data_IF_117413428982
#
_entry.id   IF_117413428982
#
_cell.length_a   1.000
_cell.length_b   1.000
_cell.length_c   1.000
_cell.angle_alpha   90.00
_cell.angle_beta   90.00
_cell.angle_gamma   90.00
#
_symmetry.space_group_name_H-M   'P 1'
#
loop_
_entity.id
_entity.type
_entity.pdbx_description
1 polymer ?
#
# COMPACT_ATOMS: atom_id res chain seq x y z
N UNK A 1 -11.34 -33.87 15.45
CA UNK A 1 -10.03 -32.96 16.59
C UNK A 1 -10.88 -31.64 16.05
N UNK A 2 -10.67 -31.02 17.07
CA UNK A 2 -11.07 -29.47 16.91
C UNK A 2 -9.35 -29.02 17.04
N UNK A 3 -9.41 -28.21 16.60
CA UNK A 3 -8.43 -27.30 15.81
C UNK A 3 -8.07 -26.63 17.31
N UNK A 4 -6.82 -26.80 17.84
CA UNK A 4 -6.46 -25.84 19.13
C UNK A 4 -6.74 -23.79 18.79
N UNK A 5 -7.44 -23.22 19.41
CA UNK A 5 -7.74 -21.81 19.24
C UNK A 5 -6.47 -21.25 19.53
N UNK A 6 -6.11 -21.00 17.96
CA UNK A 6 -4.40 -19.57 18.27
C UNK A 6 -5.04 -18.79 19.45
N UNK A 7 -4.23 -18.40 20.14
CA UNK A 7 -4.36 -17.15 21.45
C UNK A 7 -5.05 -16.11 20.11
N UNK A 8 -5.61 -15.42 20.84
CA UNK A 8 -6.26 -14.20 20.24
C UNK A 8 -5.46 -13.14 20.60
N UNK A 9 -4.52 -12.72 19.20
CA UNK A 9 -3.40 -11.54 19.49
C UNK A 9 -4.87 -10.60 20.10
N UNK A 10 -3.68 -10.24 21.34
CA UNK A 10 -4.73 -8.70 21.83
C UNK A 10 -4.75 -7.84 21.02
N UNK A 11 -3.41 -7.53 20.31
CA UNK A 11 -3.30 -6.23 19.01
C UNK A 11 -4.16 -6.63 17.93
N UNK A 12 -4.70 -7.28 17.79
CA UNK A 12 -6.19 -7.51 16.35
C UNK A 12 -7.32 -6.74 16.62
N UNK A 13 -7.73 -5.98 15.45
CA UNK A 13 -8.74 -5.36 15.46
C UNK A 13 -9.92 -6.63 15.72
N UNK A 14 -10.96 -5.97 16.78
CA UNK A 14 -12.39 -6.31 17.36
C UNK A 14 -13.10 -6.73 15.85
N UNK A 15 -13.35 -8.66 15.68
CA UNK A 15 -13.81 -9.15 14.73
C UNK A 15 -12.34 -9.91 13.81
N UNK A 16 -11.50 -9.84 13.26
CA UNK A 16 -10.83 -10.61 12.60
C UNK A 16 -9.75 -11.69 13.57
N UNK A 17 -9.88 -12.85 12.79
CA UNK A 17 -8.82 -13.66 13.18
C UNK A 17 -7.26 -13.71 13.13
N UNK A 18 -6.65 -12.77 12.66
CA UNK A 18 -5.47 -12.28 12.59
C UNK A 18 -5.16 -10.74 12.84
N UNK A 19 -3.57 -10.78 13.09
CA UNK A 19 -3.55 -9.21 13.48
C UNK A 19 -2.74 -8.64 11.73
N UNK A 20 -3.39 -8.04 10.93
CA UNK A 20 -3.39 -7.61 9.37
C UNK A 20 -1.79 -6.49 9.75
N UNK A 21 -1.51 -6.03 11.26
CA UNK A 21 -0.26 -5.77 11.02
C UNK A 21 0.62 -6.32 11.87
N UNK A 22 0.67 -7.48 12.09
CA UNK A 22 1.95 -8.35 11.91
C UNK A 22 3.10 -8.21 11.45
N UNK A 23 4.40 -8.41 12.48
CA UNK A 23 5.81 -9.02 11.60
C UNK A 23 5.79 -9.44 10.78
N UNK A 24 5.16 -10.79 10.58
CA UNK A 24 5.06 -11.91 9.65
C UNK A 24 5.03 -11.64 8.43
N UNK A 25 3.00 -10.79 8.43
CA UNK A 25 2.88 -10.02 7.51
C UNK A 25 3.52 -9.47 6.18
N UNK A 26 4.13 -8.35 6.98
CA UNK A 26 4.85 -7.02 6.56
C UNK A 26 6.21 -7.87 6.03
N UNK A 27 6.67 -8.53 7.09
CA UNK A 27 8.04 -8.89 6.29
C UNK A 27 8.15 -9.39 4.69
N UNK A 28 6.92 -10.14 4.55
CA UNK A 28 6.36 -10.56 3.41
C UNK A 28 6.04 -9.67 2.32
N UNK A 29 5.03 -8.89 2.51
CA UNK A 29 5.08 -7.25 1.96
C UNK A 29 6.04 -6.54 1.75
N UNK A 30 7.32 -6.36 2.67
CA UNK A 30 8.58 -5.44 2.77
C UNK A 30 9.30 -6.22 1.40
N UNK A 31 9.45 -7.15 1.26
CA UNK A 31 10.13 -8.44 0.55
C UNK A 31 9.65 -8.10 -0.87
N UNK A 32 8.30 -8.42 -1.15
CA UNK A 32 7.70 -8.70 -2.27
C UNK A 32 8.07 -7.04 -3.37
N UNK A 33 8.00 -5.89 -2.23
CA UNK A 33 7.62 -4.75 -2.76
C UNK A 33 9.62 -4.31 -2.98
N UNK A 34 10.31 -4.72 -2.50
CA UNK A 34 12.02 -4.78 -2.44
C UNK A 34 11.81 -5.01 -4.12
N UNK A 35 11.44 -6.54 -4.38
CA UNK A 35 11.79 -6.95 -5.64
C UNK A 35 10.42 -6.24 -6.76
N UNK A 36 9.59 -5.98 -6.92
CA UNK A 36 8.94 -4.94 -7.60
C UNK A 36 9.78 -3.37 -7.49
N UNK A 37 10.43 -2.86 -6.34
CA UNK A 37 11.27 -2.08 -6.83
C UNK A 37 12.55 -2.17 -7.61
N UNK A 38 13.16 -3.61 -7.52
CA UNK A 38 14.57 -4.32 -8.26
C UNK A 38 13.90 -3.79 -9.69
N UNK A 39 12.62 -4.89 -10.17
CA UNK A 39 12.01 -4.71 -11.52
C UNK A 39 11.81 -3.24 -11.97
N UNK A 40 11.30 -2.33 -11.60
CA UNK A 40 10.51 -0.98 -12.10
C UNK A 40 12.05 -0.19 -12.04
N UNK A 41 13.01 -0.41 -11.27
CA UNK A 41 14.66 0.65 -10.72
C UNK A 41 14.87 -0.39 -12.11
N UNK A 42 15.21 -1.64 -12.46
CA UNK A 42 15.90 -1.68 -13.58
C UNK A 42 15.44 -1.36 -15.31
N UNK A 43 13.86 -1.33 -15.00
CA UNK A 43 12.96 -0.85 -16.55
C UNK A 43 13.22 0.95 -16.44
N UNK A 44 13.27 1.36 -15.52
CA UNK A 44 13.85 2.93 -15.37
C UNK A 44 15.07 3.38 -15.39
N UNK A 45 16.01 2.59 -15.36
CA UNK A 45 17.40 2.39 -16.10
C UNK A 45 17.27 2.23 -17.48
N UNK A 46 16.32 1.51 -18.39
CA UNK A 46 16.47 1.30 -19.39
C UNK A 46 16.08 2.80 -20.24
N UNK A 47 14.60 2.82 -19.19
CA UNK A 47 13.72 3.96 -19.82
C UNK A 47 14.74 5.49 -19.75
N UNK A 48 16.23 5.52 -18.81
CA UNK A 48 16.56 6.20 -19.19
C UNK A 48 18.41 6.30 -19.98
N UNK A 49 18.26 5.56 -20.79
CA UNK A 49 19.19 5.31 -21.98
C UNK A 49 20.67 4.82 -21.05
N UNK A 50 20.52 4.25 -19.54
CA UNK A 50 21.38 3.79 -18.43
C UNK A 50 22.12 2.55 -18.89
N UNK A 51 21.01 1.64 -19.95
CA UNK A 51 21.39 0.37 -20.25
C UNK A 51 20.40 0.21 -21.56
N UNK A 52 21.17 -0.48 -22.24
CA UNK A 52 20.86 -0.51 -23.85
C UNK A 52 19.71 -1.50 -24.01
N UNK A 53 19.94 -2.73 -23.42
CA UNK A 53 18.22 -3.73 -23.20
C UNK A 53 17.51 -3.95 -22.09
N UNK A 54 16.48 -4.67 -22.81
CA UNK A 54 16.00 -5.09 -21.63
C UNK A 54 15.84 -6.55 -21.43
N UNK A 55 16.25 -7.55 -20.40
CA UNK A 55 16.04 -8.86 -20.67
C UNK A 55 14.39 -9.37 -20.74
N UNK A 56 14.52 -9.85 -21.42
CA UNK A 56 12.73 -9.93 -22.13
C UNK A 56 12.77 -11.79 -22.56
N UNK A 57 12.65 -12.70 -21.41
CA UNK A 57 12.31 -14.17 -22.23
C UNK A 57 11.40 -14.65 -22.68
N UNK A 58 10.36 -13.79 -22.85
CA UNK A 58 8.72 -14.65 -23.36
C UNK A 58 8.17 -14.38 -24.48
N UNK A 59 8.84 -13.05 -24.88
CA UNK A 59 7.90 -11.94 -25.46
C UNK A 59 8.67 -11.22 -26.81
N UNK A 60 10.33 -11.62 -27.18
CA UNK A 60 11.39 -11.33 -28.16
C UNK A 60 11.86 -9.85 -27.70
N UNK A 61 11.30 -8.96 -29.06
CA UNK A 61 11.40 -7.33 -28.27
C UNK A 61 10.40 -6.60 -27.80
N UNK A 62 9.56 -7.52 -27.28
CA UNK A 62 8.00 -6.71 -26.88
C UNK A 62 8.21 -6.00 -25.91
N UNK A 63 9.21 -5.97 -24.70
CA UNK A 63 9.49 -5.11 -23.49
C UNK A 63 10.24 -3.79 -24.29
N UNK A 64 10.44 -4.07 -25.09
CA UNK A 64 11.64 -2.03 -26.05
C UNK A 64 10.55 -1.74 -26.65
N UNK A 65 9.48 -2.35 -26.93
CA UNK A 65 8.42 -1.53 -28.00
C UNK A 65 7.34 -0.86 -26.59
N UNK A 66 6.86 -1.61 -25.71
CA UNK A 66 6.51 -1.44 -25.03
C UNK A 66 6.64 -0.50 -23.72
N UNK A 67 8.41 -0.32 -23.46
CA UNK A 67 8.79 1.30 -23.02
C UNK A 67 9.18 1.85 -23.55
N UNK A 68 9.31 1.80 -24.67
CA UNK A 68 9.48 3.15 -25.63
C UNK A 68 8.29 3.90 -26.39
N UNK A 69 7.08 2.76 -26.23
CA UNK A 69 5.86 3.69 -26.87
C UNK A 69 5.72 4.86 -26.32
N UNK A 70 4.51 5.50 -27.09
CA UNK A 70 4.09 6.86 -26.84
C UNK A 70 3.20 7.17 -25.17
N UNK A 71 2.56 5.78 -25.28
CA UNK A 71 2.46 5.92 -23.27
C UNK A 71 3.29 6.10 -22.18
N UNK A 72 4.46 5.26 -22.79
CA UNK A 72 5.31 5.51 -21.75
C UNK A 72 6.29 6.86 -21.58
N UNK A 73 5.86 7.67 -22.68
CA UNK A 73 6.31 9.51 -23.02
C UNK A 73 5.19 10.12 -22.67
N UNK A 74 3.96 9.47 -22.39
CA UNK A 74 2.92 10.57 -21.92
C UNK A 74 3.33 11.39 -20.79
N UNK A 75 3.90 10.65 -19.92
CA UNK A 75 4.11 11.37 -18.57
C UNK A 75 5.84 11.68 -19.06
N UNK A 76 5.98 13.11 -18.12
CA UNK A 76 7.30 13.71 -18.32
C UNK A 76 8.31 13.04 -17.26
N UNK A 77 7.59 12.02 -16.91
CA UNK A 77 8.84 11.17 -15.99
C UNK A 77 8.45 9.70 -16.19
N UNK A 78 9.64 8.97 -16.44
CA UNK A 78 9.34 7.16 -16.95
C UNK A 78 8.37 6.56 -15.71
N UNK A 79 7.33 5.89 -16.30
CA UNK A 79 6.55 5.47 -15.68
C UNK A 79 7.14 4.15 -14.75
N UNK A 80 8.29 3.41 -15.37
CA UNK A 80 8.96 2.94 -14.81
C UNK A 80 9.54 3.36 -13.49
N UNK A 81 9.68 4.71 -13.05
CA UNK A 81 10.41 4.97 -12.43
C UNK A 81 9.28 5.81 -11.17
N UNK A 82 8.33 5.90 -11.98
CA UNK A 82 6.98 6.33 -10.65
C UNK A 82 6.61 4.94 -9.72
N UNK A 83 6.65 3.61 -10.80
CA UNK A 83 6.27 2.35 -10.03
C UNK A 83 7.48 2.50 -9.19
N UNK A 84 9.03 2.64 -9.62
CA UNK A 84 9.92 2.27 -8.76
C UNK A 84 10.13 3.17 -7.25
N UNK A 85 9.67 4.35 -7.21
CA UNK A 85 9.53 5.23 -6.03
C UNK A 85 8.30 4.63 -5.25
N UNK A 86 7.00 4.30 -5.90
CA UNK A 86 5.81 3.56 -5.13
C UNK A 86 6.26 2.71 -4.46
N UNK A 87 6.82 1.29 -5.38
CA UNK A 87 7.40 0.19 -4.32
C UNK A 87 8.47 0.53 -3.40
N UNK A 88 9.48 1.75 -3.51
CA UNK A 88 10.23 2.30 -2.19
C UNK A 88 9.53 2.97 -0.91
N UNK A 89 8.32 3.21 -1.17
CA UNK A 89 7.75 4.07 0.24
C UNK A 89 6.53 3.30 0.28
N UNK A 90 6.39 1.92 -0.30
CA UNK A 90 5.52 1.27 0.14
C UNK A 90 6.64 0.19 0.90
N UNK A 91 8.26 -0.32 0.27
CA UNK A 91 8.86 -0.73 1.27
C UNK A 91 9.23 0.17 2.71
N UNK A 92 9.22 1.22 2.58
CA UNK A 92 10.34 1.94 3.52
C UNK A 92 8.53 2.49 4.72
N UNK A 93 7.81 2.40 4.26
CA UNK A 93 6.33 2.70 4.84
C UNK A 93 6.10 1.18 5.81
N UNK A 94 6.32 0.37 5.18
CA UNK A 94 6.09 -1.50 5.06
C UNK A 94 6.63 -1.73 6.32
N UNK A 95 8.17 -1.09 6.30
CA UNK A 95 9.31 -1.40 7.67
C UNK A 95 8.66 0.07 9.25
N UNK A 96 8.66 1.26 8.64
CA UNK A 96 8.19 1.97 9.57
C UNK A 96 7.00 1.55 10.47
N UNK A 97 7.05 1.48 11.77
CA UNK A 97 5.86 1.30 12.57
C UNK A 97 5.75 0.16 13.37
N UNK A 98 5.09 -0.17 14.23
CA UNK A 98 4.91 -1.10 15.35
C UNK A 98 3.36 -1.99 14.96
N UNK A 99 3.49 -3.15 15.47
CA UNK A 99 2.01 -4.21 15.01
C UNK A 99 0.83 -2.99 15.50
N UNK A 100 0.85 -2.12 16.35
CA UNK A 100 -0.26 -1.66 16.76
C UNK A 100 -0.45 0.07 15.76
N UNK A 101 0.10 0.13 14.83
CA UNK A 101 -0.12 0.98 13.60
C UNK A 101 -1.26 1.68 12.97
N UNK A 102 -2.20 0.67 12.71
CA UNK A 102 -3.24 1.19 12.68
C UNK A 102 -4.12 1.66 13.95
N UNK A 103 -4.20 1.99 14.82
CA UNK A 103 -4.35 2.49 16.31
C UNK A 103 -3.54 3.96 16.91
N UNK A 104 -2.05 3.29 16.16
CA UNK A 104 -1.24 4.70 16.89
C UNK A 104 -1.06 5.94 16.20
N UNK A 105 -0.84 5.78 14.34
CA UNK A 105 -1.42 6.15 13.39
C UNK A 105 -1.93 6.19 12.16
N UNK A 106 -3.23 6.25 12.22
CA UNK A 106 -4.51 5.87 11.40
C UNK A 106 -4.27 6.64 10.23
N UNK A 107 -3.72 7.98 10.36
CA UNK A 107 -3.46 9.30 9.41
C UNK A 107 -1.89 8.09 8.09
N UNK A 108 -1.26 7.71 8.51
CA UNK A 108 -0.26 6.87 7.98
C UNK A 108 -0.87 6.16 6.80
N UNK A 109 -2.08 5.10 7.67
CA UNK A 109 -2.58 3.82 7.29
C UNK A 109 -3.49 4.18 5.49
N UNK A 110 -3.95 5.41 6.69
CA UNK A 110 -5.15 5.74 5.33
C UNK A 110 -4.28 6.46 4.27
N UNK A 111 -3.73 7.14 4.53
CA UNK A 111 -2.49 7.96 3.24
C UNK A 111 -1.84 7.16 2.07
N UNK A 112 -1.27 5.40 3.11
CA UNK A 112 -0.77 4.44 2.22
C UNK A 112 -1.97 3.94 1.34
N UNK A 113 -2.58 3.43 2.10
CA UNK A 113 -4.14 2.88 0.95
C UNK A 113 -4.53 3.74 0.12
N UNK A 114 -4.49 4.87 0.01
CA UNK A 114 -4.89 6.16 -0.91
C UNK A 114 -3.63 6.04 -1.96
N UNK A 115 -2.44 5.49 -1.62
CA UNK A 115 -1.05 5.93 -2.50
C UNK A 115 -1.43 4.56 -3.29
N UNK A 116 -1.42 3.39 -2.77
CA UNK A 116 -1.50 2.37 -3.21
C UNK A 116 -3.14 1.97 -4.50
N UNK A 117 -3.55 2.07 -3.46
CA UNK A 117 -5.05 1.80 -4.42
C UNK A 117 -4.82 2.45 -6.14
N UNK A 118 -5.02 3.56 -6.40
CA UNK A 118 -4.48 4.30 -7.61
C UNK A 118 -3.72 3.77 -8.12
N UNK A 119 -2.24 3.41 -7.33
CA UNK A 119 -1.07 3.00 -8.39
C UNK A 119 -1.23 1.41 -8.44
N UNK A 120 -2.33 0.44 -8.35
CA UNK A 120 -2.44 -0.76 -8.14
C UNK A 120 -3.54 -0.65 -9.24
N UNK A 121 -4.81 0.69 -9.57
CA UNK A 121 -5.52 0.65 -10.90
C UNK A 121 -4.97 1.04 -11.68
N UNK A 122 -3.62 1.85 -11.74
CA UNK A 122 -2.50 2.22 -13.10
C UNK A 122 -1.91 1.13 -13.71
N UNK A 123 -1.60 0.52 -12.77
CA UNK A 123 -0.74 -0.76 -12.99
C UNK A 123 -1.83 -1.60 -14.22
N UNK A 124 -3.44 -1.74 -13.66
CA UNK A 124 -3.93 -2.61 -14.17
C UNK A 124 -4.35 -2.04 -15.83
N UNK A 125 -4.42 -1.05 -15.68
CA UNK A 125 -4.64 -0.21 -17.03
C UNK A 125 -3.63 0.02 -18.03
N UNK A 126 -2.56 -0.03 -17.60
CA UNK A 126 -1.11 -0.83 -18.31
C UNK A 126 -1.21 -1.71 -19.29
N UNK A 127 -1.26 -2.45 -18.23
CA UNK A 127 -1.62 -3.97 -18.61
C UNK A 127 -2.25 -4.50 -19.60
N UNK A 128 -4.35 -3.69 -19.41
CA UNK A 128 -5.11 -3.71 -20.46
C UNK A 128 -4.46 -2.64 -21.98
N UNK A 129 -3.93 -1.63 -21.63
CA UNK A 129 -3.34 -0.85 -22.62
C UNK A 129 -2.24 -1.54 -23.47
N UNK A 130 -1.49 -2.62 -22.92
CA UNK A 130 -0.35 -3.35 -23.82
C UNK A 130 -1.07 -4.52 -24.25
N UNK A 131 -2.69 -4.68 -24.24
CA UNK A 131 -2.86 -6.23 -24.97
C UNK A 131 -3.55 -5.61 -25.79
N UNK A 132 -4.51 -4.13 -25.83
CA UNK A 132 -4.82 -3.05 -26.96
C UNK A 132 -4.81 -2.33 -27.61
N UNK A 133 -3.72 -1.78 -26.91
CA UNK A 133 -3.25 -0.73 -28.03
C UNK A 133 -1.91 -1.03 -28.93
N UNK A 134 -0.52 -1.62 -27.84
CA UNK A 134 0.83 -1.93 -28.22
C UNK A 134 0.59 -3.09 -28.87
N UNK A 135 -0.44 -3.66 -28.77
CA UNK A 135 -0.54 -5.66 -29.33
C UNK A 135 1.00 -5.99 -29.09
N UNK A 136 1.89 -5.75 -27.88
CA UNK A 136 2.91 -6.18 -27.34
C UNK A 136 2.84 -6.63 -25.92
N UNK A 137 3.39 -7.09 -25.50
CA UNK A 137 3.97 -7.70 -23.93
C UNK A 137 5.28 -7.43 -23.43
N UNK A 138 5.26 -7.06 -21.85
CA UNK A 138 6.29 -6.94 -20.98
C UNK A 138 6.20 -7.79 -20.36
N UNK A 139 7.52 -9.09 -19.89
CA UNK A 139 6.95 -9.89 -19.00
C UNK A 139 7.40 -9.23 -17.89
N UNK A 140 8.53 -8.42 -17.64
CA UNK A 140 8.87 -7.82 -16.61
C UNK A 140 7.63 -6.45 -15.83
N UNK A 141 6.70 -5.81 -16.73
CA UNK A 141 5.78 -4.96 -16.52
C UNK A 141 4.65 -6.10 -16.34
N UNK A 142 4.39 -6.98 -16.76
CA UNK A 142 3.78 -7.94 -16.56
C UNK A 142 3.41 -8.20 -14.91
N UNK A 143 4.52 -8.93 -14.47
CA UNK A 143 5.81 -9.37 -13.00
C UNK A 143 5.45 -8.49 -12.02
N UNK A 144 5.51 -7.09 -12.40
CA UNK A 144 5.28 -5.67 -11.30
C UNK A 144 4.04 -5.57 -11.34
N UNK A 145 3.10 -5.46 -12.37
CA UNK A 145 1.54 -5.43 -12.07
C UNK A 145 0.91 -6.76 -11.12
N UNK A 146 1.19 -7.48 -11.30
CA UNK A 146 0.95 -9.05 -10.24
C UNK A 146 1.32 -8.42 -9.13
N UNK A 147 2.44 -7.86 -8.28
CA UNK A 147 2.84 -8.00 -7.55
C UNK A 147 2.46 -6.16 -6.91
N UNK A 148 1.74 -5.41 -7.52
CA UNK A 148 0.87 -4.25 -7.56
C UNK A 148 -0.27 -4.44 -7.11
N UNK A 149 -1.31 -5.43 -7.86
CA UNK A 149 -2.03 -6.29 -7.66
C UNK A 149 -2.40 -7.14 -5.93
N UNK A 150 -1.38 -7.78 -6.16
CA UNK A 150 -1.00 -8.67 -5.00
C UNK A 150 -0.93 -7.87 -3.48
N UNK A 151 -0.33 -6.93 -3.73
CA UNK A 151 -0.40 -5.89 -2.83
C UNK A 151 -1.27 -5.11 -2.26
N UNK A 152 -2.10 -4.94 -3.30
CA UNK A 152 -3.85 -4.46 -2.78
C UNK A 152 -4.46 -4.70 -1.74
N UNK A 153 -4.75 -5.95 -1.81
CA UNK A 153 -5.32 -6.93 -0.68
C UNK A 153 -5.06 -6.52 0.71
N UNK A 154 -3.66 -6.75 1.46
CA UNK A 154 -3.31 -6.64 2.49
C UNK A 154 -3.01 -4.95 2.95
N UNK A 155 -2.96 -3.91 2.22
CA UNK A 155 -3.03 -2.90 2.06
C UNK A 155 -4.32 -2.24 2.38
N UNK A 156 -6.00 -2.90 1.98
CA UNK A 156 -6.90 -2.63 2.03
C UNK A 156 -7.24 -3.02 3.33
N UNK A 157 -7.08 -4.10 3.73
CA UNK A 157 -6.80 -5.03 5.17
C UNK A 157 -7.43 -3.99 6.57
N UNK A 158 -5.40 -3.19 6.43
CA UNK A 158 -5.06 -2.33 7.08
C UNK A 158 -6.44 -0.98 7.49
N UNK A 159 -6.49 -0.51 5.99
CA UNK A 159 -7.28 0.54 5.66
C UNK A 159 -8.81 0.31 6.60
N UNK A 160 -9.34 -0.86 5.98
CA UNK A 160 -10.22 -1.24 6.90
C UNK A 160 -10.31 -1.48 8.30
N UNK A 161 -9.47 -1.57 8.69
CA UNK A 161 -9.33 -2.06 10.29
C UNK A 161 -9.06 -0.33 10.41
N UNK A 162 -8.20 0.62 9.85
CA UNK A 162 -8.21 2.26 10.82
C UNK A 162 -9.86 2.49 10.64
N UNK A 163 -10.59 2.25 9.56
CA UNK A 163 -11.37 2.80 9.25
C UNK A 163 -12.71 2.60 10.38
N UNK A 164 -12.52 1.48 10.81
CA UNK A 164 -13.32 0.29 11.99
C UNK A 164 -13.04 1.19 13.32
N UNK A 165 -11.91 1.60 13.28
CA UNK A 165 -11.05 2.34 14.38
C UNK A 165 -12.24 4.13 14.59
N UNK A 166 -11.97 4.49 13.36
CA UNK A 166 -12.49 5.55 12.90
C UNK A 166 -14.09 5.73 13.50
N UNK A 167 -15.10 4.86 12.88
CA UNK A 167 -16.29 4.32 13.50
C UNK A 167 -16.78 4.40 14.64
N UNK A 168 -15.80 3.38 15.35
CA UNK A 168 -16.33 2.98 16.55
C UNK A 168 -15.95 4.34 17.72
N UNK A 169 -15.28 5.63 17.25
CA UNK A 169 -14.84 6.29 17.89
C UNK A 169 -16.11 7.89 17.58
N UNK A 170 -16.62 7.63 16.26
CA UNK A 170 -17.57 8.27 15.85
C UNK A 170 -18.63 8.23 16.71
N UNK A 171 -18.80 6.46 17.05
CA UNK A 171 -20.42 6.30 18.34
C UNK A 171 -20.18 6.59 19.46
N UNK A 172 -18.82 6.84 19.89
CA UNK A 172 -18.75 7.27 21.09
C UNK A 172 -18.33 8.86 21.13
N UNK A 173 -18.83 9.45 20.55
CA UNK A 173 -19.02 10.80 20.26
C UNK A 173 -17.64 11.33 20.80
N UNK A 174 -16.86 11.09 20.56
CA UNK A 174 -15.22 11.21 20.51
C UNK A 174 -15.06 12.36 19.50
N UNK A 175 -13.69 13.14 19.68
CA UNK A 175 -13.46 13.96 18.56
C UNK A 175 -12.83 12.92 17.67
N UNK A 176 -13.06 12.97 16.06
CA UNK A 176 -12.41 12.48 15.06
C UNK A 176 -11.45 12.96 14.12
N UNK A 177 -11.27 14.48 14.78
CA UNK A 177 -9.76 14.81 14.40
C UNK A 177 -9.01 14.73 15.40
N UNK A 178 -9.25 14.69 16.52
CA UNK A 178 -7.58 14.11 17.22
C UNK A 178 -7.83 12.37 17.07
N UNK A 179 -8.65 11.91 17.13
CA UNK A 179 -8.54 10.28 16.64
C UNK A 179 -7.86 10.14 16.02
N UNK A 180 -8.06 10.81 14.53
CA UNK A 180 -7.34 10.34 13.47
C UNK A 180 -6.02 10.79 13.41
N UNK A 181 -5.53 12.27 13.68
CA UNK A 181 -4.25 12.46 13.81
C UNK A 181 -3.43 12.23 14.65
N UNK A 182 -4.08 11.50 15.93
CA UNK A 182 -3.44 11.00 17.45
C UNK A 182 -3.53 9.61 17.74
N UNK A 183 -4.41 9.28 16.94
CA UNK A 183 -4.43 7.68 17.21
C UNK A 183 -4.76 7.22 18.53
N UNK A 184 -4.75 6.26 19.52
CA UNK A 184 -4.53 5.48 21.10
C UNK A 184 -4.46 6.66 22.14
N UNK A 185 -3.38 7.97 21.49
CA UNK A 185 -2.87 8.38 22.26
C UNK A 185 -3.97 9.85 22.82
N UNK A 186 -5.19 9.60 22.02
CA UNK A 186 -6.38 10.65 22.36
C UNK A 186 -7.15 10.19 23.81
N UNK A 187 -7.12 8.82 23.77
CA UNK A 187 -7.58 8.54 24.94
C UNK A 187 -7.01 8.47 26.22
N UNK A 188 -5.63 8.57 26.47
CA UNK A 188 -4.68 9.24 27.42
C UNK A 188 -5.05 10.62 27.89
N UNK A 189 -5.62 11.50 27.28
CA UNK A 189 -5.52 12.83 27.37
C UNK A 189 -7.04 12.93 27.64
N UNK A 190 -7.58 12.25 27.22
CA UNK A 190 -9.55 12.35 27.18
C UNK A 190 -9.74 11.95 28.68
N UNK A 191 -9.23 11.32 29.21
CA UNK A 191 -9.28 11.16 31.11
C UNK A 191 -9.92 12.10 31.25
N UNK A 192 -9.92 13.18 31.22
CA UNK A 192 -10.70 14.18 31.74
C UNK A 192 -12.32 13.53 30.89
N UNK A 193 -12.65 13.44 32.61
CA UNK A 193 -14.79 13.77 32.30
C UNK A 193 -15.19 14.73 31.61
N UNK A 194 -15.93 14.43 30.79
CA UNK A 194 -16.88 15.26 29.96
C UNK A 194 -17.81 15.72 31.18
N UNK A 195 -17.50 17.01 31.94
CA UNK A 195 -18.19 17.68 32.39
C UNK A 195 -19.20 18.96 31.57
N UNK A 196 -20.05 19.10 31.97
CA UNK A 196 -20.89 20.22 31.55
C UNK A 196 -20.76 21.35 30.85
N UNK A 197 -20.18 21.53 29.92
CA UNK A 197 -19.83 23.14 29.10
C UNK A 197 -21.09 24.26 29.86
N UNK A 198 -21.26 24.32 30.78
CA UNK A 198 -22.31 25.37 31.33
C UNK A 198 -22.56 25.91 32.57
N UNK A 199 -21.15 25.48 33.28
CA UNK A 199 -20.76 26.17 34.85
C UNK A 199 -19.76 26.92 34.81
N UNK A 200 -19.80 28.04 34.24
CA UNK A 200 -18.51 28.94 34.55
C UNK A 200 -19.95 30.76 34.09
N UNK A 201 -19.84 31.70 35.93
CA UNK A 201 -20.36 32.58 36.17
C UNK A 201 -21.92 32.38 36.03
#
# INVERSE_FOLDING_TARGET
>A
MPQPARPIDPAAPPGWTYNPSGWSERLWLIAVAIVGFGLSFYLALYQLGQIDGVWEPFFDRGSEQVLHSDLSRLLPVPDAALGALAYLVDAVVGAVGGTRRWRTMPWIVVLFGVAVGPLGLVSVLLVIAQAVWLQAWCTLCLLSALISVVMVGPAMDEVLASLQFLKRTCDRRMSLWQAFWQGDRARSEEAAPCGPMWRRV
#
